data_IF_647469385612
#
_entry.id   IF_647469385612
#
_cell.length_a   1.000
_cell.length_b   1.000
_cell.length_c   1.000
_cell.angle_alpha   90.00
_cell.angle_beta   90.00
_cell.angle_gamma   90.00
#
_symmetry.space_group_name_H-M   'P 1'
#
loop_
_entity.id
_entity.type
_entity.pdbx_description
1 polymer ?
#
# COMPACT_ATOMS: atom_id res chain seq x y z
N UNK A 1 -38.93 -11.81 -55.41
CA UNK A 1 -38.80 -12.84 -55.26
C UNK A 1 -37.56 -13.54 -54.32
N UNK A 2 -37.67 -13.92 -52.98
CA UNK A 2 -38.71 -14.94 -52.66
C UNK A 2 -37.93 -14.79 -50.97
N UNK A 3 -38.76 -14.81 -49.83
CA UNK A 3 -38.97 -15.28 -48.63
C UNK A 3 -37.93 -16.35 -48.68
N UNK A 4 -37.57 -16.54 -47.17
CA UNK A 4 -37.40 -18.03 -46.52
C UNK A 4 -36.54 -17.73 -44.94
N UNK A 5 -37.50 -17.44 -43.69
CA UNK A 5 -37.31 -18.45 -43.05
C UNK A 5 -36.74 -18.59 -42.10
N UNK A 6 -36.73 -17.93 -41.00
CA UNK A 6 -36.12 -18.40 -39.33
C UNK A 6 -36.62 -20.22 -39.56
N UNK A 7 -35.52 -20.59 -39.39
CA UNK A 7 -35.52 -22.66 -38.57
C UNK A 7 -34.57 -23.17 -38.42
N UNK A 8 -33.98 -23.69 -37.09
CA UNK A 8 -32.94 -24.04 -37.03
C UNK A 8 -31.71 -23.12 -36.32
N UNK A 9 -31.98 -23.13 -34.98
CA UNK A 9 -31.18 -22.37 -34.08
C UNK A 9 -31.64 -23.89 -32.85
N UNK A 10 -30.88 -24.72 -32.35
CA UNK A 10 -30.69 -25.64 -31.47
C UNK A 10 -31.21 -25.54 -29.94
N UNK A 11 -32.08 -26.35 -29.56
CA UNK A 11 -32.64 -26.03 -28.29
C UNK A 11 -31.05 -25.98 -27.06
N UNK A 12 -31.86 -25.50 -26.20
CA UNK A 12 -31.02 -24.50 -25.00
C UNK A 12 -30.24 -26.20 -24.15
N UNK A 13 -30.25 -27.10 -24.46
CA UNK A 13 -30.07 -28.64 -23.62
C UNK A 13 -28.84 -29.12 -24.16
N UNK A 14 -28.10 -28.45 -24.96
CA UNK A 14 -26.69 -28.79 -25.39
C UNK A 14 -25.17 -27.90 -24.80
N UNK A 15 -25.41 -27.00 -23.96
CA UNK A 15 -24.37 -26.77 -23.90
C UNK A 15 -24.19 -27.30 -22.07
N UNK A 16 -22.62 -28.18 -21.96
CA UNK A 16 -22.08 -28.41 -21.07
C UNK A 16 -22.19 -27.61 -19.67
N UNK A 17 -22.79 -27.96 -18.40
CA UNK A 17 -22.48 -26.66 -17.48
C UNK A 17 -20.83 -27.06 -16.97
N UNK A 18 -20.19 -26.20 -17.14
CA UNK A 18 -19.02 -25.72 -16.28
C UNK A 18 -18.93 -25.92 -14.69
N UNK A 19 -18.21 -27.03 -14.15
CA UNK A 19 -18.15 -27.15 -13.02
C UNK A 19 -17.65 -25.57 -12.24
N UNK A 20 -18.87 -25.54 -11.02
CA UNK A 20 -18.33 -24.10 -9.86
C UNK A 20 -17.52 -25.22 -9.25
N UNK A 21 -16.60 -24.20 -8.99
CA UNK A 21 -15.58 -24.91 -7.45
C UNK A 21 -16.30 -25.00 -6.04
N UNK A 22 -16.22 -26.04 -5.09
CA UNK A 22 -17.67 -26.08 -4.37
C UNK A 22 -16.69 -25.37 -2.96
N UNK A 23 -16.40 -24.51 -2.65
CA UNK A 23 -15.62 -24.03 -1.51
C UNK A 23 -15.68 -22.53 -1.33
N UNK A 24 -16.91 -22.00 -1.34
CA UNK A 24 -17.14 -20.85 -1.22
C UNK A 24 -18.39 -21.02 0.22
N UNK A 25 -18.18 -21.79 0.41
CA UNK A 25 -19.17 -22.21 2.29
C UNK A 25 -18.73 -21.20 3.02
N UNK A 26 -18.97 -20.09 3.00
CA UNK A 26 -19.50 -19.12 4.53
C UNK A 26 -19.15 -17.85 4.14
N UNK A 27 -20.16 -17.79 3.14
CA UNK A 27 -20.62 -15.90 3.57
C UNK A 27 -22.10 -16.29 4.63
N UNK A 28 -21.86 -16.27 5.56
CA UNK A 28 -23.36 -16.47 6.41
C UNK A 28 -22.83 -15.06 7.69
N UNK A 29 -23.13 -13.86 7.42
CA UNK A 29 -23.45 -12.72 7.96
C UNK A 29 -23.96 -11.35 7.29
N UNK A 30 -24.77 -11.36 6.38
CA UNK A 30 -25.64 -10.40 5.76
C UNK A 30 -26.82 -11.17 5.32
N UNK A 31 -27.84 -11.61 6.18
CA UNK A 31 -29.01 -12.56 5.74
C UNK A 31 -30.08 -12.10 4.45
N UNK A 32 -29.38 -12.92 3.15
CA UNK A 32 -29.88 -12.53 2.28
C UNK A 32 -30.16 -14.31 1.77
N UNK A 33 -30.86 -14.89 1.88
CA UNK A 33 -31.77 -16.04 2.08
C UNK A 33 -32.39 -16.14 0.84
N UNK A 34 -32.17 -15.61 -0.69
CA UNK A 34 -33.12 -16.14 -2.08
C UNK A 34 -31.88 -17.26 -3.25
N UNK A 35 -32.04 -17.73 -3.17
CA UNK A 35 -31.40 -18.41 -4.36
C UNK A 35 -31.60 -18.50 -5.77
N UNK A 36 -33.34 -17.42 -5.81
CA UNK A 36 -33.26 -17.10 -7.05
C UNK A 36 -32.95 -15.70 -7.67
N UNK A 37 -31.84 -15.34 -6.47
CA UNK A 37 -31.62 -13.82 -6.80
C UNK A 37 -30.09 -13.74 -7.73
N UNK A 38 -29.18 -15.34 -6.89
CA UNK A 38 -28.06 -15.62 -7.58
C UNK A 38 -27.70 -15.77 -9.53
N UNK A 39 -29.00 -16.83 -9.50
CA UNK A 39 -29.23 -16.98 -11.05
C UNK A 39 -29.88 -16.64 -11.72
N UNK A 40 -30.64 -15.55 -11.19
CA UNK A 40 -30.86 -14.43 -12.22
C UNK A 40 -30.25 -13.22 -12.85
N UNK A 41 -29.38 -13.15 -12.06
CA UNK A 41 -27.86 -12.00 -12.39
C UNK A 41 -26.66 -12.63 -13.10
N UNK A 42 -27.05 -14.26 -12.78
CA UNK A 42 -26.10 -14.82 -14.16
C UNK A 42 -26.61 -14.88 -15.47
N UNK A 43 -27.69 -15.08 -15.37
CA UNK A 43 -28.57 -15.24 -16.73
C UNK A 43 -28.86 -13.77 -17.41
N UNK A 44 -28.86 -12.59 -16.72
CA UNK A 44 -29.16 -11.16 -17.14
C UNK A 44 -27.58 -11.02 -17.87
N UNK A 45 -26.24 -11.67 -17.01
CA UNK A 45 -25.24 -10.99 -17.41
C UNK A 45 -24.86 -11.74 -18.75
N UNK A 46 -24.90 -12.75 -18.89
CA UNK A 46 -25.08 -13.72 -19.95
C UNK A 46 -25.67 -12.79 -21.60
N UNK A 47 -26.75 -12.80 -21.08
CA UNK A 47 -27.54 -12.36 -21.82
C UNK A 47 -27.00 -10.81 -23.07
N UNK A 48 -26.67 -10.09 -21.90
CA UNK A 48 -25.89 -9.00 -21.76
C UNK A 48 -24.83 -8.72 -22.95
N UNK A 49 -23.84 -9.78 -22.29
CA UNK A 49 -22.36 -10.08 -23.36
C UNK A 49 -22.72 -10.21 -25.06
N UNK A 50 -23.75 -11.04 -25.10
CA UNK A 50 -24.13 -11.62 -26.71
C UNK A 50 -24.83 -10.46 -27.38
N UNK A 51 -25.05 -9.92 -27.05
CA UNK A 51 -26.33 -8.58 -27.53
C UNK A 51 -25.33 -7.44 -27.83
N UNK A 52 -24.56 -6.72 -26.93
CA UNK A 52 -23.80 -5.45 -26.47
C UNK A 52 -22.34 -6.11 -27.12
N UNK A 53 -21.74 -5.43 -27.90
CA UNK A 53 -19.77 -6.23 -28.33
C UNK A 53 -19.23 -3.90 -27.68
N UNK A 54 -19.15 -3.98 -26.68
CA UNK A 54 -18.43 -2.65 -25.65
C UNK A 54 -16.99 -3.06 -25.36
N UNK A 55 -16.28 -2.76 -26.30
CA UNK A 55 -14.30 -3.40 -26.11
C UNK A 55 -13.88 -1.97 -25.35
N UNK A 56 -14.74 -1.12 -24.79
CA UNK A 56 -13.48 -0.03 -23.90
C UNK A 56 -13.57 0.15 -22.43
N UNK A 57 -14.76 -0.61 -22.11
CA UNK A 57 -14.53 -0.79 -20.35
C UNK A 57 -13.34 -1.99 -19.68
N UNK A 58 -13.14 -2.74 -20.17
CA UNK A 58 -12.11 -3.83 -20.14
C UNK A 58 -10.67 -3.39 -19.68
N UNK A 59 -10.37 -2.13 -20.24
CA UNK A 59 -8.72 -1.78 -20.17
C UNK A 59 -8.69 -1.21 -18.64
N UNK A 60 -9.77 -0.23 -18.15
CA UNK A 60 -9.70 0.02 -16.95
C UNK A 60 -9.56 -0.76 -15.58
N UNK A 61 -10.61 -2.01 -15.81
CA UNK A 61 -10.13 -3.31 -14.53
C UNK A 61 -9.36 -3.67 -14.28
N UNK A 62 -7.95 -3.75 -15.42
CA UNK A 62 -6.70 -4.77 -15.03
C UNK A 62 -6.25 -4.21 -13.71
N UNK A 63 -5.88 -2.43 -13.88
CA UNK A 63 -5.15 -1.98 -12.86
C UNK A 63 -5.59 -2.10 -11.33
N UNK A 64 -6.94 -2.25 -11.50
CA UNK A 64 -7.81 -1.75 -9.87
C UNK A 64 -7.93 -3.08 -9.12
N UNK A 65 -7.08 -4.00 -9.35
CA UNK A 65 -6.86 -5.31 -8.76
C UNK A 65 -6.29 -5.47 -7.31
N UNK A 66 -5.90 -4.14 -6.78
CA UNK A 66 -4.91 -4.11 -5.33
C UNK A 66 -5.70 -3.63 -4.38
N UNK A 67 -7.09 -3.12 -4.67
CA UNK A 67 -7.89 -2.17 -3.42
C UNK A 67 -9.28 -2.62 -3.61
N UNK A 68 -9.82 -2.45 -2.52
CA UNK A 68 -11.27 -3.18 -1.84
C UNK A 68 -12.58 -2.00 -2.72
N UNK A 69 -11.84 -1.40 -4.13
CA UNK A 69 -13.03 -0.99 -4.37
C UNK A 69 -14.02 -1.82 -5.49
N UNK A 70 -13.12 -3.09 -5.68
CA UNK A 70 -13.88 -3.98 -6.52
C UNK A 70 -15.11 -4.43 -5.72
N UNK A 71 -15.68 -4.17 -4.10
CA UNK A 71 -16.93 -4.64 -4.10
C UNK A 71 -17.78 -3.07 -4.20
N UNK A 72 -17.02 -1.44 -3.94
CA UNK A 72 -17.54 -0.43 -3.82
C UNK A 72 -18.08 -0.43 -5.40
N UNK A 73 -17.53 -1.25 -6.01
CA UNK A 73 -17.94 -0.60 -7.75
C UNK A 73 -19.16 -1.29 -7.79
N UNK A 74 -18.73 -2.85 -7.45
CA UNK A 74 -20.04 -3.66 -7.89
C UNK A 74 -21.16 -3.20 -6.64
N UNK A 75 -20.83 -2.82 -5.43
CA UNK A 75 -22.50 -1.97 -5.12
C UNK A 75 -23.08 -1.20 -5.97
N UNK A 76 -22.22 -0.27 -6.38
CA UNK A 76 -22.69 1.35 -6.90
C UNK A 76 -23.26 0.81 -8.31
N UNK A 77 -22.32 -0.34 -9.20
CA UNK A 77 -23.36 -0.79 -10.09
C UNK A 77 -24.51 -1.48 -9.45
N UNK A 78 -24.87 -2.24 -9.19
CA UNK A 78 -26.11 -2.67 -8.37
C UNK A 78 -26.88 -1.77 -8.01
N UNK A 79 -26.29 -0.67 -7.46
CA UNK A 79 -27.41 0.47 -6.88
C UNK A 79 -27.99 1.13 -8.33
N UNK A 80 -27.09 1.36 -9.11
CA UNK A 80 -27.21 1.86 -10.33
C UNK A 80 -28.79 1.18 -11.24
N UNK A 81 -28.02 -0.38 -11.32
CA UNK A 81 -29.31 -1.38 -12.02
C UNK A 81 -30.58 -1.38 -11.25
N UNK A 82 -30.56 -1.32 -10.18
CA UNK A 82 -32.10 -1.54 -9.24
C UNK A 82 -32.72 -0.08 -9.59
N UNK A 83 -32.03 0.59 -9.52
CA UNK A 83 -32.61 2.70 -10.04
C UNK A 83 -33.53 2.31 -11.33
N UNK A 84 -32.32 2.21 -12.27
CA UNK A 84 -32.67 1.95 -13.40
C UNK A 84 -33.61 0.68 -13.74
N UNK A 85 -33.62 -0.38 -13.21
CA UNK A 85 -35.17 -1.59 -12.85
C UNK A 85 -36.06 -0.69 -12.31
N UNK A 86 -36.29 -0.21 -11.16
CA UNK A 86 -37.13 0.41 -10.49
C UNK A 86 -38.03 1.62 -11.53
N UNK A 87 -37.06 2.16 -12.52
CA UNK A 87 -37.68 3.52 -13.44
C UNK A 87 -37.93 2.88 -14.60
N UNK A 88 -37.85 1.41 -15.30
CA UNK A 88 -38.54 1.12 -16.28
C UNK A 88 -39.33 0.35 -15.95
N UNK A 89 -39.30 -0.66 -14.60
CA UNK A 89 -41.00 -1.40 -14.19
C UNK A 89 -41.50 -0.45 -14.07
N UNK A 90 -41.32 1.12 -13.45
CA UNK A 90 -42.92 2.03 -13.39
C UNK A 90 -43.52 3.01 -14.54
N UNK A 91 -42.83 2.49 -15.43
CA UNK A 91 -42.97 3.20 -16.86
C UNK A 91 -43.60 2.30 -17.38
N UNK A 92 -45.17 1.86 -18.07
CA UNK A 92 -45.20 1.20 -18.85
C UNK A 92 -45.60 2.69 -20.03
N UNK A 93 -44.96 2.28 -21.36
CA UNK A 93 -45.42 3.74 -22.39
C UNK A 93 -43.86 4.26 -22.53
N UNK A 94 -43.05 3.98 -22.80
CA UNK A 94 -42.02 5.31 -23.64
C UNK A 94 -42.00 4.64 -25.24
N UNK A 95 -41.75 5.80 -26.03
CA UNK A 95 -41.76 5.77 -27.22
C UNK A 95 -40.31 6.50 -27.74
N UNK A 96 -39.38 6.16 -28.55
CA UNK A 96 -38.08 6.18 -29.12
C UNK A 96 -37.58 7.34 -28.74
N UNK A 97 -38.19 8.54 -29.08
CA UNK A 97 -37.38 9.75 -28.56
C UNK A 97 -37.15 9.99 -27.10
N UNK A 98 -37.46 9.52 -26.01
CA UNK A 98 -37.10 9.64 -24.65
C UNK A 98 -35.90 8.92 -24.57
N UNK A 99 -35.65 7.62 -24.94
CA UNK A 99 -33.91 6.85 -25.25
C UNK A 99 -32.92 7.53 -25.00
N UNK A 100 -33.00 8.79 -25.96
CA UNK A 100 -31.80 9.24 -26.26
C UNK A 100 -31.43 10.09 -24.88
N UNK A 101 -32.14 10.49 -24.19
CA UNK A 101 -32.03 11.69 -23.09
C UNK A 101 -31.44 10.81 -21.71
N UNK A 102 -31.90 10.05 -21.54
CA UNK A 102 -31.38 9.09 -21.01
C UNK A 102 -30.23 8.41 -20.84
N UNK A 103 -29.60 7.75 -22.13
CA UNK A 103 -28.65 7.46 -22.44
C UNK A 103 -27.34 8.14 -22.11
N UNK A 104 -27.48 9.30 -21.81
CA UNK A 104 -26.52 10.22 -21.63
C UNK A 104 -26.28 10.45 -20.27
N UNK A 105 -27.23 10.74 -19.28
CA UNK A 105 -27.55 11.16 -18.01
C UNK A 105 -26.57 9.79 -17.07
N UNK A 106 -26.54 8.86 -17.19
CA UNK A 106 -25.80 7.86 -16.45
C UNK A 106 -24.18 7.86 -16.70
N UNK A 107 -23.83 8.40 -17.42
CA UNK A 107 -22.17 8.06 -17.91
C UNK A 107 -21.89 9.24 -17.66
N UNK A 108 -22.10 10.45 -17.33
CA UNK A 108 -21.62 11.67 -16.86
C UNK A 108 -21.53 11.94 -15.88
N UNK A 109 -22.80 11.35 -15.09
CA UNK A 109 -22.79 11.18 -13.49
C UNK A 109 -21.68 10.43 -13.00
N UNK A 110 -21.20 9.48 -13.73
CA UNK A 110 -20.75 7.97 -12.95
C UNK A 110 -19.39 8.85 -13.23
N UNK A 111 -19.00 9.19 -14.18
CA UNK A 111 -17.68 10.05 -14.42
C UNK A 111 -17.26 10.99 -13.59
N UNK A 112 -18.29 12.12 -13.27
CA UNK A 112 -18.07 13.03 -12.49
C UNK A 112 -17.90 12.31 -11.01
N UNK A 113 -18.73 11.64 -10.25
CA UNK A 113 -18.57 10.44 -8.72
C UNK A 113 -17.09 10.05 -9.36
N UNK A 114 -16.50 9.34 -9.84
CA UNK A 114 -15.10 8.63 -10.70
C UNK A 114 -14.10 9.73 -10.32
N UNK A 115 -14.63 11.06 -10.88
CA UNK A 115 -13.82 12.70 -10.91
C UNK A 115 -13.55 12.82 -9.61
N UNK A 116 -14.58 13.22 -8.74
CA UNK A 116 -15.18 13.18 -7.59
C UNK A 116 -14.32 12.50 -6.35
N UNK A 117 -14.27 11.69 -6.73
CA UNK A 117 -13.47 9.96 -5.82
C UNK A 117 -12.44 10.08 -5.83
N UNK A 118 -11.57 10.52 -7.68
CA UNK A 118 -9.86 10.53 -7.56
C UNK A 118 -9.35 12.13 -7.05
N UNK A 119 -10.60 13.28 -7.40
CA UNK A 119 -10.08 14.57 -6.56
C UNK A 119 -9.85 14.49 -5.63
N UNK A 120 -10.86 13.73 -4.71
CA UNK A 120 -10.92 13.67 -3.35
C UNK A 120 -9.50 12.73 -2.58
N UNK A 121 -9.33 11.58 -3.23
CA UNK A 121 -8.28 10.88 -3.13
C UNK A 121 -6.74 11.68 -3.49
N UNK A 122 -6.81 12.48 -4.98
CA UNK A 122 -5.72 12.98 -4.49
C UNK A 122 -5.63 14.64 -3.74
N UNK A 123 -6.68 14.89 -2.78
CA UNK A 123 -6.55 15.84 -1.81
C UNK A 123 -5.57 15.36 -0.64
N UNK A 124 -5.88 13.91 -0.86
CA UNK A 124 -4.80 13.38 0.82
C UNK A 124 -4.11 12.22 0.44
N UNK A 125 -3.70 12.22 -0.74
CA UNK A 125 -2.51 11.48 -1.22
C UNK A 125 -1.12 12.79 -0.61
N UNK A 126 -0.14 12.13 -0.66
CA UNK A 126 1.27 12.40 0.03
C UNK A 126 2.06 12.62 -1.19
N UNK A 127 2.57 14.04 -1.80
CA UNK A 127 3.28 14.04 -2.86
C UNK A 127 4.88 13.67 -2.53
N UNK A 128 5.17 12.99 -3.24
CA UNK A 128 6.48 13.07 -3.28
C UNK A 128 7.47 13.62 -4.57
N UNK A 129 8.60 14.49 -4.08
CA UNK A 129 9.23 14.86 -4.69
C UNK A 129 10.35 14.58 -4.53
N UNK A 130 11.52 14.63 -5.26
CA UNK A 130 13.01 14.50 -6.01
C UNK A 130 13.34 15.84 -6.14
N UNK A 131 14.44 16.28 -5.58
CA UNK A 131 15.48 17.67 -5.79
C UNK A 131 16.59 16.85 -5.72
N UNK A 132 17.26 17.16 -6.79
CA UNK A 132 18.71 17.11 -7.34
C UNK A 132 19.57 18.38 -7.38
N UNK A 133 19.90 18.30 -6.11
CA UNK A 133 20.86 20.11 -5.46
C UNK A 133 22.33 19.59 -5.65
N UNK A 134 23.13 18.50 -6.31
CA UNK A 134 24.35 18.24 -6.45
C UNK A 134 24.12 17.46 -8.34
N UNK A 135 23.13 18.41 -9.08
CA UNK A 135 22.92 17.37 -10.61
C UNK A 135 24.72 17.81 -11.30
N UNK A 136 25.39 18.24 -10.62
CA UNK A 136 27.00 18.70 -11.55
C UNK A 136 27.54 17.81 -10.84
N UNK A 137 27.81 17.12 -9.89
CA UNK A 137 28.88 16.65 -8.58
C UNK A 137 28.69 15.35 -9.20
N UNK A 138 30.22 14.06 -8.51
CA UNK A 138 30.24 13.00 -9.04
C UNK A 138 28.86 12.24 -8.68
N UNK A 139 28.26 12.34 -7.47
CA UNK A 139 27.07 11.31 -7.05
C UNK A 139 25.60 12.31 -7.57
N UNK A 140 25.45 13.09 -7.67
CA UNK A 140 24.30 13.30 -8.57
C UNK A 140 23.96 13.49 -9.98
N UNK A 141 24.97 13.61 -10.83
CA UNK A 141 25.35 12.45 -11.95
C UNK A 141 24.90 11.60 -12.01
N UNK A 142 25.77 10.46 -11.19
CA UNK A 142 25.49 9.02 -11.38
C UNK A 142 23.80 8.87 -11.01
N UNK A 143 23.23 9.75 -9.41
CA UNK A 143 21.74 9.50 -9.51
C UNK A 143 21.07 9.69 -10.60
N UNK A 144 21.27 10.88 -11.51
CA UNK A 144 20.52 11.19 -12.84
C UNK A 144 20.80 9.98 -13.52
N UNK A 145 21.94 9.56 -13.91
CA UNK A 145 22.70 8.29 -14.68
C UNK A 145 21.92 6.79 -14.25
N UNK A 146 21.75 6.35 -13.15
CA UNK A 146 21.39 5.19 -12.90
C UNK A 146 20.65 4.54 -11.60
N UNK A 147 20.31 5.92 -11.63
CA UNK A 147 19.44 6.17 -10.36
C UNK A 147 17.71 6.40 -10.97
N UNK A 148 17.92 7.73 -10.72
CA UNK A 148 16.87 8.69 -11.80
C UNK A 148 15.54 9.19 -10.73
N UNK A 149 15.36 10.46 -11.29
CA UNK A 149 13.99 10.68 -10.19
C UNK A 149 12.66 10.04 -10.26
N UNK A 150 12.47 9.45 -11.31
CA UNK A 150 10.67 8.58 -10.86
C UNK A 150 11.06 7.15 -10.90
N UNK A 151 12.79 6.86 -10.60
CA UNK A 151 12.44 5.79 -9.70
C UNK A 151 12.37 5.61 -8.47
N UNK A 152 13.44 7.14 -8.16
CA UNK A 152 13.68 7.41 -6.50
C UNK A 152 12.13 8.01 -5.85
N UNK A 153 11.05 8.55 -6.91
CA UNK A 153 9.87 9.00 -6.09
C UNK A 153 9.03 7.48 -6.33
N UNK A 154 8.90 6.90 -7.25
CA UNK A 154 8.76 5.33 -6.82
C UNK A 154 8.88 4.29 -5.46
N UNK A 155 9.82 4.93 -5.70
CA UNK A 155 10.34 3.82 -4.41
C UNK A 155 10.16 4.18 -3.25
N UNK A 156 10.01 5.70 -2.81
CA UNK A 156 9.63 6.16 -1.74
C UNK A 156 8.36 6.00 -1.74
N UNK A 157 7.37 5.77 -2.29
CA UNK A 157 5.64 5.73 -2.33
C UNK A 157 5.78 3.74 -1.85
N UNK A 158 6.79 3.16 -2.95
CA UNK A 158 6.62 1.29 -2.13
C UNK A 158 7.02 1.07 -0.59
N UNK A 159 8.26 2.12 0.15
CA UNK A 159 8.40 2.33 0.92
C UNK A 159 7.50 3.09 2.19
N UNK A 160 6.68 3.93 1.77
CA UNK A 160 5.34 4.50 2.50
C UNK A 160 4.65 3.59 2.81
N UNK A 161 3.99 2.55 2.01
CA UNK A 161 2.76 1.49 1.71
C UNK A 161 3.78 0.27 2.20
N UNK A 162 4.78 0.00 2.27
CA UNK A 162 5.70 -1.15 2.87
C UNK A 162 5.48 -0.75 4.73
N UNK A 163 6.01 0.72 5.23
CA UNK A 163 5.80 1.05 6.25
C UNK A 163 4.29 0.78 6.79
N UNK A 164 3.26 2.03 6.15
CA UNK A 164 2.15 1.67 6.67
C UNK A 164 1.56 0.48 6.62
N UNK A 165 1.82 -0.76 6.67
CA UNK A 165 1.53 -2.01 6.10
C UNK A 165 2.20 -2.84 7.57
N UNK A 166 3.43 -2.59 7.28
CA UNK A 166 4.26 -3.18 9.04
C UNK A 166 4.00 -2.30 9.88
N UNK A 167 3.37 -1.16 10.05
CA UNK A 167 3.23 -0.41 11.45
C UNK A 167 1.98 -0.80 11.44
N UNK A 168 0.85 -1.26 11.01
CA UNK A 168 -0.46 -1.47 10.49
C UNK A 168 -1.33 -0.12 10.78
N UNK A 169 -0.40 1.02 9.96
CA UNK A 169 -1.53 2.19 10.23
C UNK A 169 -2.32 2.08 8.84
N UNK A 170 -3.33 1.52 8.91
CA UNK A 170 -4.06 0.76 7.47
C UNK A 170 -5.11 2.07 6.90
N UNK A 171 -5.51 3.27 7.98
CA UNK A 171 -6.20 4.15 7.91
C UNK A 171 -5.52 5.39 7.68
N UNK A 172 -6.24 6.55 7.30
CA UNK A 172 -5.53 7.90 7.67
C UNK A 172 -5.14 7.79 9.00
N UNK A 173 -6.68 7.85 9.71
CA UNK A 173 -6.30 8.20 11.30
C UNK A 173 -5.36 7.63 12.24
N UNK A 174 -4.86 6.38 11.52
CA UNK A 174 -3.69 5.60 12.40
C UNK A 174 -2.24 6.49 11.87
N UNK A 175 -2.14 6.90 10.71
CA UNK A 175 -0.87 7.72 9.75
C UNK A 175 -1.00 9.05 10.59
N UNK A 176 0.42 9.45 10.69
CA UNK A 176 0.87 10.92 10.86
C UNK A 176 0.66 11.83 9.52
N UNK A 177 -0.44 13.24 9.52
CA UNK A 177 -0.64 13.75 8.90
C UNK A 177 0.86 14.27 7.73
N UNK A 178 1.37 14.19 6.85
CA UNK A 178 2.37 14.20 6.22
C UNK A 178 1.46 14.84 4.34
N UNK A 179 1.74 15.77 4.14
CA UNK A 179 1.53 16.52 3.00
C UNK A 179 2.57 15.74 1.87
N UNK A 180 3.41 16.14 1.75
CA UNK A 180 4.70 16.06 1.21
C UNK A 180 6.35 15.12 1.67
N UNK A 181 6.63 14.56 1.15
CA UNK A 181 8.10 13.99 1.00
C UNK A 181 8.98 14.77 0.31
N UNK A 182 10.03 14.94 0.79
CA UNK A 182 10.93 15.12 -0.59
C UNK A 182 12.09 14.55 -0.58
N UNK A 183 12.85 13.88 -1.18
CA UNK A 183 14.19 13.45 -1.53
C UNK A 183 14.98 14.75 -2.01
N UNK A 184 16.04 15.13 -1.38
CA UNK A 184 17.45 15.91 -1.69
C UNK A 184 18.38 15.23 -1.67
N UNK A 185 18.83 14.99 -3.10
CA UNK A 185 20.36 14.83 -3.26
C UNK A 185 21.37 15.97 -2.82
N UNK A 186 21.85 15.61 -1.95
CA UNK A 186 22.59 16.65 -0.74
C UNK A 186 24.05 16.82 -1.12
N UNK A 187 24.63 17.96 -1.69
CA UNK A 187 25.91 18.65 -1.72
C UNK A 187 26.54 18.89 -0.43
N UNK A 188 25.71 19.79 0.80
CA UNK A 188 26.24 19.98 1.80
C UNK A 188 26.09 19.16 2.95
N UNK A 189 25.88 17.76 2.68
CA UNK A 189 26.26 16.84 3.72
C UNK A 189 27.86 16.87 4.69
N UNK A 190 28.00 16.68 5.70
CA UNK A 190 29.17 16.87 6.56
C UNK A 190 30.15 15.96 6.07
N UNK A 191 31.14 15.81 5.79
CA UNK A 191 31.73 14.56 5.63
C UNK A 191 31.89 13.05 6.40
N UNK A 192 31.04 12.31 5.62
CA UNK A 192 30.86 10.58 6.10
C UNK A 192 29.63 10.64 6.71
N UNK A 193 28.51 11.49 6.75
CA UNK A 193 27.42 11.34 6.75
C UNK A 193 26.50 10.77 5.47
N UNK A 194 25.69 9.82 5.44
CA UNK A 194 25.06 9.05 4.58
C UNK A 194 24.01 9.83 3.99
N UNK A 195 22.98 9.95 5.17
CA UNK A 195 21.67 10.53 5.15
C UNK A 195 20.90 11.32 6.43
N UNK A 196 20.41 12.06 6.40
CA UNK A 196 19.42 12.26 7.16
C UNK A 196 17.68 12.26 6.96
N UNK A 197 16.87 12.45 7.83
CA UNK A 197 15.46 12.82 7.63
C UNK A 197 15.09 14.17 8.55
N UNK A 198 14.49 15.29 8.07
CA UNK A 198 13.71 16.12 8.84
C UNK A 198 13.13 17.11 8.19
N UNK A 199 11.83 17.69 9.00
CA UNK A 199 10.87 18.15 8.19
C UNK A 199 9.96 17.70 7.46
N UNK A 200 9.81 16.46 6.97
CA UNK A 200 9.62 15.69 5.85
C UNK A 200 10.33 15.76 4.28
N UNK A 201 12.00 16.13 4.79
CA UNK A 201 13.10 16.06 3.78
C UNK A 201 13.60 15.19 4.28
N UNK A 202 14.25 14.00 3.49
CA UNK A 202 15.31 13.14 3.40
C UNK A 202 16.79 13.76 2.61
N UNK A 203 17.68 14.07 3.13
CA UNK A 203 18.57 14.52 2.78
C UNK A 203 19.55 13.24 2.51
N UNK A 204 20.47 13.23 1.12
CA UNK A 204 20.96 12.07 1.02
C UNK A 204 22.72 12.81 -0.20
N UNK A 205 23.44 11.77 0.74
CA UNK A 205 24.52 12.97 0.40
C UNK A 205 25.04 12.30 -0.91
N UNK A 206 25.40 13.52 -1.76
CA UNK A 206 26.02 13.08 -3.20
C UNK A 206 27.22 12.01 -2.71
N UNK A 207 27.96 12.15 -2.01
CA UNK A 207 29.55 11.55 -1.90
C UNK A 207 29.18 10.10 -1.37
N UNK A 208 28.22 9.83 -0.71
CA UNK A 208 27.81 8.85 -0.57
C UNK A 208 27.21 8.07 -1.94
N UNK A 209 26.29 8.07 -2.48
CA UNK A 209 25.16 7.75 -3.82
C UNK A 209 27.32 7.68 -4.87
N UNK A 210 27.92 8.69 -4.87
CA UNK A 210 29.01 8.35 -6.06
C UNK A 210 29.30 7.16 -5.27
N UNK A 211 30.00 6.52 -3.95
CA UNK A 211 30.76 5.58 -3.29
C UNK A 211 29.57 4.31 -3.68
N UNK A 212 28.68 4.69 -3.69
CA UNK A 212 28.37 2.69 -4.13
C UNK A 212 28.80 2.39 -5.42
N UNK A 213 28.99 1.00 -4.41
CA UNK A 213 29.64 -0.41 -5.32
C UNK A 213 28.17 -0.91 -6.46
N UNK A 214 28.79 -1.36 -7.63
CA UNK A 214 27.34 -2.06 -8.21
C UNK A 214 26.49 -1.63 -8.72
N UNK A 215 25.05 -2.02 -8.66
CA UNK A 215 23.96 -2.00 -8.75
C UNK A 215 23.25 -0.24 -8.13
N UNK A 216 23.81 0.52 -8.54
CA UNK A 216 22.94 1.73 -8.24
C UNK A 216 21.60 1.49 -7.26
N UNK A 217 20.82 0.71 -7.78
CA UNK A 217 19.24 0.73 -7.27
C UNK A 217 19.58 -0.48 -6.45
N UNK A 218 20.14 -1.10 -6.00
CA UNK A 218 20.67 -2.11 -5.20
C UNK A 218 20.00 -1.90 -3.77
N UNK A 219 20.89 -2.52 -2.86
CA UNK A 219 20.31 -2.45 -1.29
C UNK A 219 21.07 -1.49 -0.42
N UNK A 220 22.20 -0.70 -1.05
CA UNK A 220 22.97 0.81 -0.71
C UNK A 220 21.65 1.88 -0.59
N UNK A 221 21.19 2.26 -1.32
CA UNK A 221 20.34 3.31 -2.00
C UNK A 221 19.17 2.67 -1.69
N UNK A 222 18.10 2.07 -2.13
CA UNK A 222 17.18 1.66 -1.66
C UNK A 222 16.91 1.25 -0.02
N UNK A 223 18.09 0.60 0.58
CA UNK A 223 18.08 0.31 2.10
C UNK A 223 18.40 1.71 2.80
N UNK A 224 19.07 2.97 2.53
CA UNK A 224 18.88 4.16 3.26
C UNK A 224 17.81 4.83 2.91
N UNK A 225 17.27 5.05 1.89
CA UNK A 225 15.84 5.48 1.39
C UNK A 225 14.81 4.77 2.42
N UNK A 226 15.05 3.28 2.84
CA UNK A 226 13.98 2.59 3.01
C UNK A 226 14.07 3.44 4.65
N UNK A 227 15.18 3.63 5.14
CA UNK A 227 15.53 3.68 6.79
C UNK A 227 14.96 4.97 6.97
N UNK A 228 14.97 6.11 5.98
CA UNK A 228 15.14 7.28 6.20
C UNK A 228 13.61 7.59 5.93
N UNK A 229 12.87 6.92 5.04
CA UNK A 229 11.91 6.85 5.37
C UNK A 229 10.43 6.69 6.10
N UNK A 230 11.29 5.55 7.12
CA UNK A 230 10.65 5.46 8.43
C UNK A 230 10.99 6.58 9.44
N UNK A 231 11.57 7.34 9.31
CA UNK A 231 11.55 8.55 10.02
C UNK A 231 10.62 9.58 9.92
N UNK A 232 10.02 9.57 9.24
CA UNK A 232 8.61 10.26 8.35
C UNK A 232 7.58 9.45 9.10
N UNK A 233 7.75 8.56 9.05
CA UNK A 233 6.48 7.61 9.38
C UNK A 233 6.50 7.60 11.13
N UNK A 234 7.32 7.23 11.12
CA UNK A 234 7.12 6.27 12.56
C UNK A 234 7.03 7.58 13.61
N UNK A 235 5.97 7.02 14.90
CA UNK A 235 6.61 8.43 15.99
C UNK A 235 7.77 8.34 16.72
N UNK A 236 8.08 8.96 17.78
CA UNK A 236 9.82 9.24 18.19
C UNK A 236 9.34 9.52 19.56
N UNK A 237 7.83 9.41 20.08
CA UNK A 237 7.77 9.38 21.33
C UNK A 237 7.44 10.81 22.10
N UNK A 238 7.60 11.76 21.31
CA UNK A 238 7.30 12.97 21.00
C UNK A 238 8.56 13.68 21.82
N UNK A 239 9.80 13.19 21.25
CA UNK A 239 10.97 13.67 21.20
C UNK A 239 11.58 13.03 22.49
N UNK A 240 11.26 12.21 23.31
CA UNK A 240 12.16 11.24 24.26
C UNK A 240 13.06 11.45 24.53
N UNK A 241 13.70 11.84 25.69
CA UNK A 241 15.55 12.00 25.36
C UNK A 241 15.91 10.29 25.78
N UNK A 242 16.77 9.87 25.37
CA UNK A 242 17.67 8.93 25.58
C UNK A 242 17.18 7.55 24.90
N UNK A 243 16.55 7.93 23.81
CA UNK A 243 15.64 6.85 23.19
C UNK A 243 16.33 6.18 21.45
N UNK A 244 17.30 7.64 21.12
CA UNK A 244 17.87 7.50 19.92
C UNK A 244 17.90 6.24 19.22
N UNK A 245 18.77 5.06 19.74
CA UNK A 245 18.86 3.92 19.72
C UNK A 245 17.89 3.04 18.95
N UNK A 246 16.61 3.32 19.90
CA UNK A 246 15.30 2.59 19.66
C UNK A 246 14.93 3.16 18.30
N UNK A 247 14.58 4.41 18.28
CA UNK A 247 14.17 5.44 17.02
C UNK A 247 14.92 5.44 15.71
N UNK A 248 16.43 4.73 15.67
CA UNK A 248 17.62 4.00 14.77
C UNK A 248 16.71 2.75 14.32
N UNK A 249 16.79 1.87 15.61
CA UNK A 249 16.78 0.22 15.68
C UNK A 249 15.33 0.18 14.80
N UNK A 250 14.06 1.02 14.89
CA UNK A 250 12.99 0.59 14.31
C UNK A 250 13.12 1.25 12.80
N UNK A 251 14.15 1.84 12.22
CA UNK A 251 14.36 1.93 11.29
C UNK A 251 15.05 1.46 10.16
N UNK A 252 16.12 0.32 10.97
CA UNK A 252 16.84 -0.35 10.43
C UNK A 252 15.93 -2.08 10.69
N UNK A 253 14.61 -1.91 11.18
CA UNK A 253 14.06 -3.25 11.70
C UNK A 253 13.29 -3.01 10.05
N UNK A 254 12.63 -1.86 10.18
CA UNK A 254 11.61 -1.86 8.62
C UNK A 254 12.50 -2.51 7.59
N UNK A 255 14.23 -1.82 7.24
CA UNK A 255 14.77 -2.16 6.28
C UNK A 255 15.17 -3.31 6.44
N UNK A 256 15.36 -4.43 7.86
CA UNK A 256 15.49 -5.55 7.64
C UNK A 256 14.59 -6.49 6.93
N UNK A 257 13.43 -5.81 7.35
CA UNK A 257 12.22 -6.93 6.63
C UNK A 257 11.52 -6.49 5.21
N UNK A 258 12.08 -5.52 4.55
CA UNK A 258 12.02 -4.94 3.62
C UNK A 258 13.12 -5.56 2.60
N UNK A 259 13.99 -6.55 3.68
CA UNK A 259 15.37 -7.05 2.69
C UNK A 259 16.55 -6.78 2.35
N UNK A 260 16.49 -5.10 2.73
CA UNK A 260 18.11 -4.66 2.28
C UNK A 260 18.68 -5.06 3.34
N UNK A 261 19.60 -6.01 3.40
CA UNK A 261 20.20 -5.80 4.64
C UNK A 261 21.75 -5.93 4.46
N UNK A 262 22.53 -5.04 4.20
CA UNK A 262 23.92 -4.86 4.53
C UNK A 262 24.77 -5.86 5.18
N UNK A 263 25.70 -6.56 4.11
CA UNK A 263 26.76 -7.70 4.56
C UNK A 263 27.19 -7.30 5.86
N UNK A 264 27.55 -6.75 6.39
CA UNK A 264 28.60 -5.81 7.59
C UNK A 264 27.43 -5.94 8.52
N UNK A 265 26.18 -5.99 8.65
CA UNK A 265 25.44 -5.79 9.28
C UNK A 265 25.45 -7.00 10.86
N UNK A 266 25.64 -6.71 11.68
CA UNK A 266 25.63 -7.34 12.94
C UNK A 266 24.86 -8.43 13.12
N UNK A 267 25.22 -10.06 13.32
CA UNK A 267 24.65 -10.71 13.36
C UNK A 267 23.39 -11.05 15.09
N UNK A 268 22.40 -11.53 15.00
CA UNK A 268 21.51 -11.87 15.78
C UNK A 268 22.50 -11.93 17.16
N UNK A 269 22.27 -11.65 18.62
CA UNK A 269 23.08 -12.07 19.62
C UNK A 269 24.27 -10.60 19.95
N UNK A 270 24.33 -10.24 18.58
CA UNK A 270 25.39 -8.85 18.89
C UNK A 270 25.20 -7.89 19.74
N UNK A 271 25.99 -6.97 19.59
CA UNK A 271 25.52 -5.67 20.15
C UNK A 271 26.07 -5.58 22.09
N UNK A 272 25.40 -4.79 22.91
CA UNK A 272 26.15 -4.40 24.40
C UNK A 272 24.85 -3.84 24.07
N UNK A 273 23.76 -3.20 24.01
CA UNK A 273 22.87 -2.48 24.41
C UNK A 273 21.61 -2.98 23.77
N UNK A 274 19.97 -2.99 24.05
CA UNK A 274 18.94 -3.00 23.52
C UNK A 274 18.71 -2.03 22.95
N UNK A 275 19.24 -0.44 23.45
CA UNK A 275 18.87 0.92 22.29
C UNK A 275 20.04 1.05 22.21
N UNK A 276 21.14 0.64 21.40
CA UNK A 276 22.67 1.03 20.24
C UNK A 276 21.94 1.68 19.47
N UNK A 277 20.91 1.39 18.66
CA UNK A 277 20.72 2.10 17.87
C UNK A 277 20.59 0.86 16.47
N UNK A 278 20.25 1.53 15.17
CA UNK A 278 20.62 0.36 13.96
C UNK A 278 20.48 -0.81 13.73
N UNK A 279 21.28 -1.67 13.12
CA UNK A 279 21.35 -2.98 13.21
C UNK A 279 21.18 -3.95 14.47
N UNK A 280 21.90 -3.30 15.21
CA UNK A 280 21.83 -4.00 16.80
C UNK A 280 20.49 -4.25 17.25
N UNK A 281 20.09 -3.11 17.78
CA UNK A 281 18.30 -2.69 17.94
C UNK A 281 17.43 -3.43 17.11
N UNK A 282 17.19 -3.22 15.76
CA UNK A 282 16.72 -3.94 14.45
C UNK A 282 16.64 -5.34 14.86
N UNK A 283 17.91 -6.43 14.96
CA UNK A 283 17.58 -7.48 15.38
C UNK A 283 16.74 -7.96 16.49
N UNK A 284 17.03 -7.38 17.67
CA UNK A 284 16.38 -7.26 19.24
C UNK A 284 15.00 -7.42 18.52
N UNK A 285 14.73 -5.76 18.06
CA UNK A 285 13.28 -5.96 17.64
C UNK A 285 12.67 -6.79 16.43
N UNK A 286 13.36 -7.59 15.95
CA UNK A 286 12.82 -8.68 15.29
C UNK A 286 12.59 -9.66 16.12
N UNK A 287 13.33 -10.08 17.07
CA UNK A 287 13.44 -10.82 18.14
C UNK A 287 12.28 -10.35 19.18
N UNK A 288 11.83 -9.80 19.39
CA UNK A 288 10.57 -9.08 20.04
C UNK A 288 9.69 -9.91 19.02
N UNK A 289 9.63 -8.80 17.95
CA UNK A 289 8.68 -9.44 16.93
C UNK A 289 8.24 -10.83 16.73
N UNK A 290 9.15 -11.45 16.77
CA UNK A 290 8.50 -12.93 16.44
C UNK A 290 8.31 -13.77 18.04
N UNK A 291 8.23 -12.76 19.11
CA UNK A 291 7.90 -13.56 20.61
C UNK A 291 6.10 -12.97 20.26
N UNK A 292 6.01 -11.81 19.70
CA UNK A 292 4.52 -11.29 19.21
C UNK A 292 4.56 -11.05 18.46
N UNK A 293 4.00 -11.29 16.92
CA UNK A 293 3.56 -10.87 15.49
C UNK A 293 2.82 -9.09 16.03
N UNK A 294 3.86 -8.12 15.39
CA UNK A 294 3.38 -6.91 15.37
C UNK A 294 3.31 -6.27 16.54
N UNK A 295 4.42 -6.59 17.52
CA UNK A 295 5.36 -5.48 18.54
C UNK A 295 5.76 -4.51 18.14
N UNK A 296 6.29 -4.76 17.19
CA UNK A 296 6.74 -2.90 16.61
C UNK A 296 5.82 -2.22 15.97
N UNK A 297 4.83 -2.76 15.80
CA UNK A 297 3.64 -1.97 15.06
C UNK A 297 3.02 -1.30 16.48
N UNK A 298 2.73 -1.90 17.47
CA UNK A 298 2.37 -1.33 18.62
C UNK A 298 3.00 -0.80 19.50
N UNK A 299 4.73 -0.71 19.37
CA UNK A 299 5.57 -0.04 20.34
C UNK A 299 5.42 1.21 19.46
N UNK A 300 5.34 1.10 18.09
CA UNK A 300 5.38 2.96 17.26
C UNK A 300 3.83 3.69 17.58
N UNK A 301 2.74 2.63 17.41
CA UNK A 301 1.41 3.69 18.14
C UNK A 301 1.30 3.87 19.41
N UNK A 302 2.29 3.15 20.60
CA UNK A 302 2.45 3.89 21.60
C UNK A 302 3.09 5.15 21.76
N UNK A 303 3.98 5.04 20.94
CA UNK A 303 4.66 6.16 21.17
C UNK A 303 4.22 7.62 20.09
N UNK A 304 3.01 7.43 20.15
CA UNK A 304 2.58 8.39 19.38
C UNK A 304 3.01 10.16 20.42
N UNK A 305 2.80 10.18 21.55
CA UNK A 305 2.82 11.05 22.79
C UNK A 305 3.41 10.93 23.56
N UNK A 306 4.49 9.86 23.77
CA UNK A 306 5.48 9.72 24.31
C UNK A 306 6.16 8.35 24.64
N UNK A 307 7.24 8.24 25.31
CA UNK A 307 7.60 6.77 25.53
C UNK A 307 8.20 6.74 27.20
N UNK A 308 8.08 5.53 27.05
CA UNK A 308 8.27 4.59 28.55
C UNK A 308 9.19 3.15 28.35
N UNK A 309 10.08 2.77 29.03
CA UNK A 309 10.23 1.41 28.45
C UNK A 309 9.34 0.28 29.10
N UNK A 310 8.53 0.76 30.02
CA UNK A 310 6.83 -0.19 30.28
C UNK A 310 6.27 -0.86 29.58
N UNK A 311 6.53 0.48 27.88
CA UNK A 311 5.75 -0.04 26.99
C UNK A 311 6.18 -2.09 26.86
N UNK A 312 7.21 -2.07 26.95
CA UNK A 312 7.94 -3.20 26.44
C UNK A 312 7.15 -4.40 27.44
N UNK A 313 6.92 -4.22 29.03
CA UNK A 313 6.27 -5.46 29.52
C UNK A 313 4.56 -4.94 28.91
N UNK A 314 4.22 -3.67 28.96
CA UNK A 314 2.63 -3.87 28.40
C UNK A 314 2.60 -4.89 27.49
N UNK A 315 3.25 -4.94 26.62
CA UNK A 315 3.50 -5.47 25.12
C UNK A 315 3.79 -6.94 25.21
N UNK A 316 4.69 -7.20 26.22
CA UNK A 316 5.45 -8.63 26.56
C UNK A 316 5.47 -9.47 27.51
N UNK A 317 4.40 -8.96 28.49
CA UNK A 317 4.67 -9.00 29.69
C UNK A 317 6.16 -9.42 30.51
N UNK A 318 6.82 -8.51 30.01
CA UNK A 318 8.69 -8.78 30.30
C UNK A 318 9.44 -7.35 30.29
N UNK A 319 10.06 -6.87 31.28
CA UNK A 319 10.76 -5.45 30.68
C UNK A 319 11.86 -5.91 29.78
N UNK A 320 11.83 -4.70 29.38
CA UNK A 320 13.40 -4.76 27.93
C UNK A 320 14.59 -5.17 28.47
N UNK A 321 14.94 -5.12 29.80
CA UNK A 321 16.46 -5.54 30.44
C UNK A 321 15.90 -7.38 30.09
N UNK A 322 15.35 -7.70 30.87
CA UNK A 322 14.70 -9.23 30.83
C UNK A 322 14.61 -9.63 29.04
N UNK A 323 14.13 -9.23 28.19
CA UNK A 323 14.17 -9.35 27.01
C UNK A 323 15.42 -9.35 26.46
N UNK A 324 16.04 -8.35 26.70
CA UNK A 324 17.50 -8.34 25.90
C UNK A 324 18.29 -9.21 26.46
N UNK A 325 18.25 -9.69 27.84
CA UNK A 325 19.28 -10.62 28.22
C UNK A 325 18.25 -12.02 27.44
N UNK A 326 17.27 -12.72 27.44
CA UNK A 326 16.62 -13.86 26.97
C UNK A 326 17.21 -13.46 25.58
N UNK A 327 17.24 -12.20 24.60
CA UNK A 327 17.74 -12.47 23.42
C UNK A 327 19.08 -12.73 23.35
N UNK A 328 20.21 -12.14 24.16
CA UNK A 328 21.42 -12.63 24.69
C UNK A 328 21.92 -13.89 24.72
N UNK A 329 20.74 -14.26 25.43
CA UNK A 329 21.04 -15.89 25.61
C UNK A 329 20.52 -16.88 24.70
N UNK A 330 19.53 -16.19 23.72
CA UNK A 330 19.41 -17.07 22.52
C UNK A 330 20.16 -17.18 21.98
N UNK A 331 20.95 -16.19 21.21
CA UNK A 331 21.55 -15.72 20.26
C UNK A 331 23.28 -15.39 20.28
N UNK A 332 23.30 -15.42 21.93
CA UNK A 332 24.51 -14.69 22.06
C UNK A 332 25.40 -16.32 22.11
N UNK A 333 26.55 -16.57 22.10
CA UNK A 333 27.67 -17.48 22.23
C UNK A 333 28.38 -16.78 23.31
#
# INVERSE_FOLDING_TARGET
MIRRKVKDMPSADQFPLLDVPKNLTNITQYGLDDPSFSTHIVHCHLKFQKEWKFPTIYTVCHDLVQCNLYWLAMLLTLLVHQTLYKAWSNTKHFTQATLKDYTMAPSSFLISVLLSLAALHGAFAVEYVVDNRAANLPGGIKFNNEIGADYARQRMITASEFIWRLFQQNTEADRKTVARVTLVIDPDMKPGEVAYASNNEIHMGDDYINGIQGDARGDDFNGVLYHEMVHIWQWNGNGASGIGGLIEGIADFVRLKAGYVPSHWVKPGEGNSWNQGYDVTARFLDYCNDLRNGFVAELNKKMRTSYSDQFFADLLGKNVDQLWREYKAKYGM
#
